data_IF_534999497605
#
_entry.id   IF_534999497605
#
_cell.length_a   1.000
_cell.length_b   1.000
_cell.length_c   1.000
_cell.angle_alpha   90.00
_cell.angle_beta   90.00
_cell.angle_gamma   90.00
#
_symmetry.space_group_name_H-M   'P 1'
#
loop_
_entity.id
_entity.type
_entity.pdbx_description
1 polymer ?
#
# COMPACT_ATOMS: atom_id res chain seq x y z
N UNK A 1 0.46 11.66 9.66
CA UNK A 1 1.68 11.92 8.90
C UNK A 1 1.28 12.61 7.47
N UNK A 2 1.54 13.35 6.86
CA UNK A 2 0.54 13.30 5.42
C UNK A 2 1.05 12.88 4.55
N UNK A 3 0.29 12.89 3.48
CA UNK A 3 0.57 12.70 1.89
C UNK A 3 2.30 12.79 1.92
N UNK A 4 2.53 14.51 1.63
CA UNK A 4 3.93 14.48 1.44
C UNK A 4 4.93 13.69 2.11
N UNK A 5 4.48 13.51 3.92
CA UNK A 5 5.37 13.18 4.52
C UNK A 5 5.70 11.52 4.52
N UNK A 6 4.84 10.94 3.70
CA UNK A 6 4.50 9.70 3.48
C UNK A 6 5.17 9.44 2.44
N UNK A 7 5.11 10.35 1.43
CA UNK A 7 6.06 10.29 0.18
C UNK A 7 7.46 10.45 0.10
N UNK A 8 8.02 11.07 1.42
CA UNK A 8 9.24 11.45 1.82
C UNK A 8 10.00 10.30 2.41
N UNK A 9 9.02 9.60 3.11
CA UNK A 9 9.42 8.24 3.60
C UNK A 9 9.67 6.92 2.67
N UNK A 10 8.70 6.95 1.52
CA UNK A 10 8.66 6.10 0.85
C UNK A 10 9.92 5.91 0.08
N UNK A 11 10.26 7.34 -0.40
CA UNK A 11 10.95 7.66 -1.29
C UNK A 11 12.80 7.62 -0.92
N UNK A 12 12.59 7.94 0.37
CA UNK A 12 13.94 7.16 1.05
C UNK A 12 14.56 5.84 1.24
N UNK A 13 12.99 5.16 1.45
CA UNK A 13 13.33 3.57 1.59
C UNK A 13 13.45 3.02 0.52
N UNK A 14 13.29 3.29 -0.71
CA UNK A 14 13.46 2.69 -2.17
C UNK A 14 14.51 3.58 -2.89
N UNK A 15 14.95 4.41 -2.42
CA UNK A 15 16.35 5.14 -2.71
C UNK A 15 16.13 6.25 -3.93
N UNK A 16 14.63 6.37 -3.76
CA UNK A 16 14.62 7.79 -5.46
C UNK A 16 14.81 9.10 -4.57
N UNK A 17 15.43 10.20 -5.45
CA UNK A 17 15.52 11.55 -4.79
C UNK A 17 15.09 12.27 -5.51
N UNK A 18 14.43 11.82 -7.05
CA UNK A 18 13.73 12.80 -7.33
C UNK A 18 12.05 12.47 -7.63
N UNK A 19 11.40 13.40 -8.42
CA UNK A 19 9.99 13.31 -9.01
C UNK A 19 9.52 12.42 -9.53
N UNK A 20 10.53 11.67 -10.27
CA UNK A 20 9.68 10.99 -11.62
C UNK A 20 9.13 9.62 -11.10
N UNK A 21 9.36 9.69 -9.83
CA UNK A 21 8.17 8.04 -9.87
C UNK A 21 7.22 8.73 -8.46
N UNK A 22 6.67 10.22 -8.74
CA UNK A 22 5.91 10.75 -7.29
C UNK A 22 4.36 10.35 -7.94
N UNK A 23 4.22 10.26 -9.04
CA UNK A 23 2.69 9.63 -9.77
C UNK A 23 2.25 8.45 -9.25
N UNK A 24 3.54 7.83 -9.76
CA UNK A 24 3.17 5.77 -9.06
C UNK A 24 2.97 6.05 -7.56
N UNK A 25 3.58 6.36 -7.10
CA UNK A 25 3.96 6.24 -5.38
C UNK A 25 2.13 7.13 -4.69
N UNK A 26 1.69 8.16 -5.27
CA UNK A 26 1.12 9.01 -4.93
C UNK A 26 -0.45 8.15 -5.28
N UNK A 27 0.00 7.06 -6.12
CA UNK A 27 -1.51 5.94 -6.91
C UNK A 27 -1.12 5.39 -6.19
N UNK A 28 -0.26 4.44 -5.24
CA UNK A 28 0.24 3.44 -4.87
C UNK A 28 -0.56 3.91 -2.98
N UNK A 29 -0.32 5.05 -2.61
CA UNK A 29 -1.18 5.46 -2.21
C UNK A 29 -2.13 5.59 -1.45
N UNK A 30 -3.17 6.13 -2.37
CA UNK A 30 -4.70 6.06 -2.70
C UNK A 30 -4.90 5.04 -2.85
N UNK A 31 -4.38 3.69 -3.36
CA UNK A 31 -4.95 2.43 -3.25
C UNK A 31 -4.66 1.83 -2.02
N UNK A 32 -3.50 2.15 -1.50
CA UNK A 32 -3.38 1.42 0.09
C UNK A 32 -4.22 2.17 1.23
N UNK A 33 -4.54 3.44 0.72
CA UNK A 33 -5.58 3.54 1.41
C UNK A 33 -6.91 3.80 1.51
N UNK A 34 -7.62 3.04 0.64
CA UNK A 34 -8.81 2.48 0.15
C UNK A 34 -8.63 0.96 0.54
N UNK A 35 -7.55 0.20 0.43
CA UNK A 35 -7.57 -0.99 0.88
C UNK A 35 -7.96 -1.39 2.53
N UNK A 36 -6.64 -0.22 3.10
CA UNK A 36 -6.76 -0.35 4.74
C UNK A 36 -8.15 -0.31 4.98
N UNK A 37 -8.64 0.60 4.77
CA UNK A 37 -10.18 1.21 5.25
C UNK A 37 -10.60 0.40 5.09
N UNK A 38 -11.30 -0.17 3.37
CA UNK A 38 -12.07 -1.67 3.79
C UNK A 38 -11.46 -2.97 4.36
N UNK A 39 -10.29 -2.95 4.61
CA UNK A 39 -10.02 -4.41 5.18
C UNK A 39 -10.37 -4.22 6.08
N UNK A 40 -10.14 -2.67 7.13
CA UNK A 40 -10.08 -2.56 8.80
C UNK A 40 -11.39 -2.59 9.18
N UNK A 41 -12.07 -2.34 8.37
CA UNK A 41 -13.95 -1.89 8.65
C UNK A 41 -14.56 -2.32 7.65
N UNK A 42 -14.29 -3.54 7.52
CA UNK A 42 -14.90 -4.47 6.61
C UNK A 42 -16.52 -5.02 7.18
N UNK A 43 -16.28 -5.17 8.87
CA UNK A 43 -17.19 -5.80 9.20
C UNK A 43 -18.62 -4.94 9.88
N UNK A 44 -17.59 -3.47 10.52
CA UNK A 44 -18.54 -2.74 11.06
C UNK A 44 -18.91 -1.25 9.85
N UNK A 45 -18.52 -1.39 8.61
CA UNK A 45 -18.21 -0.22 7.81
C UNK A 45 -17.67 0.84 7.85
N UNK A 46 -16.94 1.68 6.82
CA UNK A 46 -16.04 2.71 7.18
C UNK A 46 -16.87 4.05 8.05
N UNK A 47 -16.55 4.69 8.46
CA UNK A 47 -17.14 5.62 9.37
C UNK A 47 -17.10 6.76 8.01
N UNK A 48 -18.58 7.19 8.48
CA UNK A 48 -18.49 8.64 7.14
C UNK A 48 -18.23 9.28 8.06
N UNK A 49 -17.13 10.44 6.73
CA UNK A 49 -16.22 10.73 6.29
C UNK A 49 -14.56 10.93 6.67
N UNK A 50 -14.42 9.16 7.28
CA UNK A 50 -13.52 9.13 7.06
C UNK A 50 -12.67 8.92 5.94
N UNK A 51 -11.81 9.29 5.88
CA UNK A 51 -10.96 9.18 4.39
C UNK A 51 -9.12 9.14 4.66
N UNK A 52 -8.89 8.97 5.49
CA UNK A 52 -7.24 8.52 5.88
C UNK A 52 -7.55 7.52 6.72
N UNK A 53 -6.19 6.99 7.28
CA UNK A 53 -6.11 5.97 7.60
C UNK A 53 -5.71 6.51 8.93
N UNK A 54 -5.93 5.14 10.22
CA UNK A 54 -5.67 5.73 11.68
C UNK A 54 -4.47 5.54 11.74
N UNK A 55 -3.93 6.39 12.87
CA UNK A 55 -2.32 6.42 13.61
C UNK A 55 -1.66 5.56 13.04
N UNK A 56 -2.43 4.31 13.69
CA UNK A 56 -1.48 2.91 13.97
C UNK A 56 -1.09 2.12 12.84
N UNK A 57 -2.09 2.39 11.69
CA UNK A 57 -1.61 1.78 10.57
C UNK A 57 -0.77 2.75 9.52
N UNK A 58 -0.65 4.01 9.55
CA UNK A 58 0.37 4.66 8.67
C UNK A 58 1.71 4.48 8.24
N UNK A 59 2.25 3.60 9.32
CA UNK A 59 3.17 2.90 8.90
C UNK A 59 3.14 1.74 8.17
N UNK A 60 2.02 1.23 8.37
CA UNK A 60 1.69 -0.59 7.96
C UNK A 60 1.59 -0.36 6.16
N UNK A 61 0.53 1.12 6.02
CA UNK A 61 0.69 1.76 5.15
C UNK A 61 1.95 2.28 4.34
N UNK A 62 2.77 2.92 4.69
CA UNK A 62 4.26 3.15 4.29
C UNK A 62 4.93 1.95 3.59
N UNK A 63 5.04 0.51 4.66
CA UNK A 63 6.02 -0.60 4.58
C UNK A 63 4.75 -1.03 2.80
N UNK A 64 3.56 -1.29 2.85
CA UNK A 64 2.91 -1.44 1.56
C UNK A 64 3.01 -1.29 0.84
N UNK A 65 3.05 -0.16 0.69
CA UNK A 65 3.61 0.69 -0.59
C UNK A 65 4.80 0.62 -1.52
N UNK A 66 5.96 0.46 0.07
CA UNK A 66 7.56 0.28 -0.48
C UNK A 66 7.53 -1.46 -1.07
N UNK A 67 6.38 -2.57 -0.95
CA UNK A 67 6.46 -4.06 -0.82
C UNK A 67 6.01 -3.82 -2.29
N UNK A 68 4.65 -2.67 -3.06
CA UNK A 68 4.36 -3.38 -4.08
C UNK A 68 5.36 -2.69 -4.81
N UNK A 69 6.01 -1.53 -4.75
CA UNK A 69 7.03 -0.76 -5.47
C UNK A 69 7.99 -1.38 -5.72
N UNK A 70 8.77 -2.30 -4.82
CA UNK A 70 10.08 -3.39 -4.78
C UNK A 70 9.04 -4.22 -5.83
N UNK A 71 8.23 -4.97 -5.55
CA UNK A 71 7.86 -6.15 -6.38
C UNK A 71 7.13 -5.39 -7.81
N UNK A 72 7.01 -4.31 -7.97
CA UNK A 72 6.77 -4.12 -9.41
C UNK A 72 8.02 -4.07 -10.45
N UNK A 73 9.24 -3.77 -9.36
CA UNK A 73 10.84 -3.66 -9.94
C UNK A 73 11.14 -5.19 -10.15
N UNK A 74 10.94 -5.79 -9.64
CA UNK A 74 11.04 -7.18 -9.89
C UNK A 74 10.54 -7.66 -10.96
N UNK A 75 9.16 -7.10 -11.26
CA UNK A 75 8.63 -8.48 -11.86
C UNK A 75 9.22 -7.55 -13.41
N UNK A 76 9.74 -6.05 -13.08
CA UNK A 76 9.48 -5.79 -14.80
C UNK A 76 11.49 -6.57 -15.06
N UNK A 77 11.88 -6.70 -14.12
CA UNK A 77 13.22 -7.39 -14.23
C UNK A 77 13.15 -8.41 -14.44
N UNK A 78 12.40 -9.72 -14.54
CA UNK A 78 12.48 -10.55 -14.78
C UNK A 78 11.12 -11.25 -16.05
N UNK A 79 10.56 -10.19 -16.00
CA UNK A 79 9.71 -9.87 -17.18
C UNK A 79 9.89 -10.83 -18.75
N UNK A 80 10.90 -10.97 -18.78
CA UNK A 80 11.00 -12.11 -20.06
C UNK A 80 11.30 -13.92 -19.56
N UNK A 81 11.51 -13.97 -18.75
CA UNK A 81 11.38 -15.16 -17.69
C UNK A 81 10.50 -15.93 -17.75
N UNK A 82 9.51 -14.88 -17.45
CA UNK A 82 8.57 -15.09 -16.78
C UNK A 82 7.67 -15.57 -16.55
N UNK A 83 6.77 -15.70 -16.36
CA UNK A 83 5.59 -16.10 -15.33
C UNK A 83 5.10 -15.47 -15.14
N UNK A 84 4.17 -16.48 -15.64
CA UNK A 84 2.74 -14.74 -15.52
C UNK A 84 2.12 -14.74 -14.07
N UNK A 85 2.63 -15.91 -13.09
CA UNK A 85 2.54 -15.53 -11.37
C UNK A 85 2.82 -14.11 -11.54
N UNK A 86 4.06 -13.30 -11.74
CA UNK A 86 4.73 -12.05 -11.39
C UNK A 86 3.98 -11.24 -11.52
N UNK A 87 3.31 -11.26 -12.90
CA UNK A 87 2.30 -10.34 -13.52
C UNK A 87 0.99 -10.12 -12.65
N UNK A 88 0.24 -10.83 -11.64
CA UNK A 88 -0.88 -11.11 -11.57
C UNK A 88 -0.57 -10.29 -9.27
N UNK A 89 0.36 -10.54 -9.39
CA UNK A 89 0.90 -10.23 -7.96
C UNK A 89 1.63 -8.84 -7.96
N UNK A 90 1.44 -7.71 -8.97
CA UNK A 90 1.75 -6.79 -8.51
C UNK A 90 1.43 -5.97 -7.23
N UNK A 91 -0.02 -5.83 -7.42
CA UNK A 91 -1.14 -5.43 -6.58
C UNK A 91 -1.20 -6.14 -6.03
N UNK A 92 -1.11 -7.79 -5.35
CA UNK A 92 -1.29 -8.19 -4.25
C UNK A 92 -0.41 -8.48 -3.49
N UNK A 93 0.83 -7.94 -3.50
CA UNK A 93 1.91 -7.78 -2.90
C UNK A 93 1.55 -6.79 -1.71
N UNK A 94 1.52 -5.89 -2.35
CA UNK A 94 0.55 -4.46 -1.54
C UNK A 94 -0.75 -5.10 -0.67
N UNK A 95 -1.69 -5.44 -0.98
CA UNK A 95 -3.18 -6.15 -0.36
C UNK A 95 -2.36 -7.23 0.65
N UNK A 96 -1.52 -7.78 -0.02
CA UNK A 96 -1.23 -9.35 0.95
C UNK A 96 -0.57 -8.65 2.49
N UNK A 97 0.22 -7.55 2.37
CA UNK A 97 0.93 -7.50 3.52
C UNK A 97 0.09 -6.55 4.30
N UNK A 98 -0.59 -5.62 3.60
CA UNK A 98 -2.07 -4.80 4.40
C UNK A 98 -2.67 -6.14 4.88
N UNK A 99 -3.22 -7.26 4.71
CA UNK A 99 -3.99 -8.12 5.20
C UNK A 99 -3.75 -8.67 6.16
N UNK A 100 -2.26 -9.07 6.39
CA UNK A 100 -1.33 -9.39 7.44
C UNK A 100 -1.11 -8.60 8.48
N UNK A 101 -0.98 -7.56 8.32
CA UNK A 101 -0.90 -6.13 9.19
C UNK A 101 -1.78 -5.66 10.34
N UNK A 102 -2.93 -5.51 8.73
CA UNK A 102 -3.69 -4.86 10.02
C UNK A 102 -4.98 -5.47 10.37
N UNK A 103 -5.45 -4.79 11.78
CA UNK A 103 -6.36 -6.31 12.32
C UNK A 103 -7.29 -5.69 11.70
N UNK A 104 -8.48 -6.36 11.62
CA UNK A 104 -10.19 -5.90 11.06
C UNK A 104 -10.68 -5.70 12.73
N UNK A 105 -11.77 -4.41 12.56
CA UNK A 105 -12.88 -4.46 13.99
C UNK A 105 -13.36 -5.26 13.64
N UNK A 106 -13.65 -6.05 15.37
CA UNK A 106 -14.71 -7.24 15.02
C UNK A 106 -16.08 -6.38 15.57
N UNK A 107 -17.00 -7.27 14.78
CA UNK A 107 -18.01 -7.02 15.13
C UNK A 107 -18.47 -7.37 16.66
N UNK A 108 -19.42 -6.33 17.53
CA UNK A 108 -19.29 -6.22 18.86
C UNK A 108 -21.00 -6.84 18.61
N UNK A 109 -21.35 -8.24 19.40
CA UNK A 109 -23.03 -8.57 18.95
C UNK A 109 -23.25 -8.46 20.36
#
# INVERSE_FOLDING_TARGET
MTTAEKLTMIKSMIGVSDTSQDALLTTYLTMSTQEILQWKYSLIGIPEGKTNVDAEDEIIQVNAVVAGYNRRGAEDQTSHNENQIYRTFKHEDMVAYIHARVIPYARVV
#
